data_IF_045620053291
#
_entry.id   IF_045620053291
#
_cell.length_a   1.000
_cell.length_b   1.000
_cell.length_c   1.000
_cell.angle_alpha   90.00
_cell.angle_beta   90.00
_cell.angle_gamma   90.00
#
_symmetry.space_group_name_H-M   'P 1'
#
loop_
_entity.id
_entity.type
_entity.pdbx_description
1 polymer ?
#
# COMPACT_ATOMS: atom_id res chain seq x y z
N UNK A 1 14.14 2.24 -70.38
CA UNK A 1 13.56 1.08 -69.54
C UNK A 1 12.81 2.28 -68.63
N UNK A 2 11.67 2.53 -68.47
CA UNK A 2 11.35 3.15 -67.45
C UNK A 2 10.62 2.54 -66.46
N UNK A 3 11.58 3.18 -65.28
CA UNK A 3 11.55 2.85 -63.65
C UNK A 3 10.08 3.79 -63.18
N UNK A 4 9.12 3.11 -63.36
CA UNK A 4 7.88 3.77 -62.66
C UNK A 4 8.37 3.53 -61.26
N UNK A 5 8.38 4.88 -60.59
CA UNK A 5 8.62 5.04 -59.47
C UNK A 5 7.17 4.98 -58.73
N UNK A 6 6.73 3.42 -58.79
CA UNK A 6 5.11 2.86 -57.52
C UNK A 6 5.02 4.22 -56.22
N UNK A 7 4.53 5.18 -56.09
CA UNK A 7 4.08 6.58 -55.31
C UNK A 7 3.66 5.73 -54.22
N UNK A 8 4.05 4.96 -53.58
CA UNK A 8 3.44 4.09 -51.78
C UNK A 8 1.82 5.28 -52.17
N UNK A 9 1.05 5.21 -52.23
CA UNK A 9 -0.08 5.35 -51.27
C UNK A 9 0.03 6.12 -50.21
N UNK A 10 0.20 7.27 -49.99
CA UNK A 10 -0.48 7.75 -48.79
C UNK A 10 -1.49 7.34 -48.02
N UNK A 11 -1.12 5.91 -46.82
CA UNK A 11 -2.04 5.67 -45.92
C UNK A 11 -2.79 6.95 -45.53
N UNK A 12 -4.62 6.33 -45.81
CA UNK A 12 -5.21 7.29 -44.58
C UNK A 12 -4.86 8.06 -43.58
N UNK A 13 -4.97 9.01 -43.48
CA UNK A 13 -4.79 9.97 -42.04
C UNK A 13 -5.14 9.25 -41.46
N UNK A 14 -4.58 8.37 -40.19
CA UNK A 14 -4.75 7.55 -38.71
C UNK A 14 -6.41 8.45 -38.23
N UNK A 15 -7.64 7.63 -38.11
CA UNK A 15 -8.62 8.92 -37.52
C UNK A 15 -8.27 9.16 -36.24
N UNK A 16 -7.87 8.45 -35.62
CA UNK A 16 -7.14 8.17 -33.86
C UNK A 16 -5.58 9.14 -33.84
N UNK A 17 -5.51 9.43 -34.94
CA UNK A 17 -3.71 10.37 -34.61
C UNK A 17 -3.89 11.26 -33.18
N UNK A 18 -5.12 11.78 -33.07
CA UNK A 18 -4.92 13.02 -32.20
C UNK A 18 -5.39 12.00 -30.76
N UNK A 19 -5.93 10.70 -30.60
CA UNK A 19 -5.97 10.21 -29.50
C UNK A 19 -4.47 9.57 -29.14
N UNK A 20 -3.52 9.46 -30.07
CA UNK A 20 -2.26 8.47 -29.69
C UNK A 20 -1.30 10.51 -28.53
N UNK A 21 -1.87 10.86 -29.40
CA UNK A 21 -1.63 12.71 -28.41
C UNK A 21 -2.14 12.84 -27.18
N UNK A 22 -3.04 12.28 -26.83
CA UNK A 22 -4.32 12.47 -25.47
C UNK A 22 -3.13 11.26 -24.45
N UNK A 23 -3.29 10.46 -25.41
CA UNK A 23 -2.45 9.30 -24.34
C UNK A 23 -1.09 9.79 -23.94
N UNK A 24 -0.29 10.41 -24.80
CA UNK A 24 0.99 10.53 -25.17
C UNK A 24 1.15 11.73 -23.50
N UNK A 25 0.23 12.72 -24.00
CA UNK A 25 0.27 14.17 -22.38
C UNK A 25 -0.15 13.72 -20.96
N UNK A 26 -1.42 12.47 -21.48
CA UNK A 26 -1.72 11.90 -19.70
C UNK A 26 -0.92 10.98 -19.44
N UNK A 27 0.49 10.48 -19.97
CA UNK A 27 1.32 9.58 -19.43
C UNK A 27 2.55 10.19 -18.85
N UNK A 28 2.80 12.02 -19.71
CA UNK A 28 3.72 12.75 -19.51
C UNK A 28 2.86 14.00 -18.39
N UNK A 29 2.09 14.01 -18.01
CA UNK A 29 1.32 14.67 -17.36
C UNK A 29 2.79 14.90 -15.71
N UNK A 30 3.11 16.10 -14.74
CA UNK A 30 3.07 16.62 -13.96
C UNK A 30 2.38 15.66 -12.76
N UNK A 31 3.12 14.80 -11.96
CA UNK A 31 2.50 14.81 -10.00
C UNK A 31 2.20 13.08 -10.35
N UNK A 32 1.82 12.73 -8.95
CA UNK A 32 1.79 11.43 -8.40
C UNK A 32 0.99 10.46 -8.99
N UNK A 33 -0.70 11.22 -10.06
CA UNK A 33 -1.73 10.60 -10.67
C UNK A 33 -1.31 10.86 -11.88
N UNK A 34 -2.38 10.51 -13.24
CA UNK A 34 -2.45 11.03 -14.34
C UNK A 34 -3.54 12.21 -14.06
N UNK A 35 -3.89 13.68 -15.08
CA UNK A 35 -4.29 14.42 -15.33
C UNK A 35 -5.53 14.27 -15.50
N UNK A 36 -6.76 14.28 -14.69
CA UNK A 36 -7.81 14.18 -14.30
C UNK A 36 -8.75 14.70 -15.91
N UNK A 37 -8.31 15.60 -16.01
CA UNK A 37 -9.03 15.91 -17.62
C UNK A 37 -8.97 15.67 -18.71
N UNK A 38 -7.43 14.98 -18.90
CA UNK A 38 -7.04 14.42 -19.71
C UNK A 38 -7.58 12.50 -19.87
N UNK A 39 -7.91 12.70 -18.58
CA UNK A 39 -8.36 10.43 -18.19
C UNK A 39 -9.72 11.06 -18.71
N UNK A 40 -9.97 11.71 -18.18
CA UNK A 40 -11.72 11.89 -18.54
C UNK A 40 -12.63 11.96 -20.05
N UNK A 41 -11.02 12.85 -21.01
CA UNK A 41 -11.03 12.68 -22.20
C UNK A 41 -11.18 11.65 -22.68
N UNK A 42 -10.19 10.78 -22.54
CA UNK A 42 -9.58 9.84 -22.75
C UNK A 42 -10.47 8.50 -22.79
N UNK A 43 -11.44 8.42 -21.21
CA UNK A 43 -12.50 7.73 -21.19
C UNK A 43 -13.51 7.80 -22.62
N UNK A 44 -14.02 9.41 -22.65
CA UNK A 44 -14.78 9.65 -23.44
C UNK A 44 -14.53 9.15 -25.18
N UNK A 45 -13.34 9.57 -25.27
CA UNK A 45 -13.16 8.59 -26.77
C UNK A 45 -13.03 7.62 -27.21
N UNK A 46 -12.83 7.07 -25.80
CA UNK A 46 -12.78 5.43 -25.95
C UNK A 46 -13.83 4.51 -26.13
N UNK A 47 -14.94 4.96 -25.71
CA UNK A 47 -16.22 4.49 -25.05
C UNK A 47 -17.05 4.07 -26.25
N UNK A 48 -17.36 3.07 -26.20
CA UNK A 48 -18.01 2.64 -27.79
C UNK A 48 -17.67 2.56 -28.95
N UNK A 49 -15.44 3.09 -29.06
CA UNK A 49 -15.25 2.97 -30.02
C UNK A 49 -13.94 1.76 -29.75
N UNK A 50 -14.33 0.70 -30.10
CA UNK A 50 -13.10 -0.76 -30.31
C UNK A 50 -11.71 0.30 -31.39
N UNK A 51 -12.14 0.70 -32.09
CA UNK A 51 -10.95 1.07 -33.31
C UNK A 51 -10.00 2.31 -32.21
N UNK A 52 -10.54 3.00 -31.32
CA UNK A 52 -9.92 4.25 -30.58
C UNK A 52 -9.38 3.42 -29.38
N UNK A 53 -10.21 2.14 -28.80
CA UNK A 53 -9.61 1.76 -27.78
C UNK A 53 -8.33 1.03 -27.94
N UNK A 54 -8.55 -0.01 -29.13
CA UNK A 54 -7.60 -0.24 -29.40
C UNK A 54 -5.90 0.49 -30.06
N UNK A 55 -5.65 1.75 -30.29
CA UNK A 55 -4.89 2.52 -30.78
C UNK A 55 -4.47 3.28 -29.19
N UNK A 56 -5.51 3.57 -28.21
CA UNK A 56 -5.14 3.89 -27.15
C UNK A 56 -4.31 3.05 -26.26
N UNK A 57 -4.24 1.30 -26.76
CA UNK A 57 -3.72 -0.42 -25.84
C UNK A 57 -2.35 0.28 -26.23
N UNK A 58 -2.16 0.38 -27.82
CA UNK A 58 -0.87 0.47 -28.18
C UNK A 58 0.48 1.45 -28.07
N UNK A 59 -0.63 2.54 -27.72
CA UNK A 59 -0.15 4.00 -27.32
C UNK A 59 0.39 4.01 -25.51
N UNK A 60 -0.58 3.41 -24.61
CA UNK A 60 0.02 2.76 -23.63
C UNK A 60 0.91 1.45 -23.38
N UNK A 61 0.85 0.69 -24.35
CA UNK A 61 2.19 0.12 -24.39
C UNK A 61 3.57 0.51 -24.82
N UNK A 62 3.34 1.91 -25.78
CA UNK A 62 4.80 2.78 -25.93
C UNK A 62 5.31 3.40 -24.60
N UNK A 63 3.92 4.18 -24.02
CA UNK A 63 4.30 4.80 -22.67
C UNK A 63 4.69 3.80 -22.03
N UNK A 64 4.82 2.71 -21.68
CA UNK A 64 5.23 1.55 -20.42
C UNK A 64 6.73 1.42 -20.93
N UNK A 65 7.01 1.39 -22.01
CA UNK A 65 8.31 1.52 -22.73
C UNK A 65 9.15 3.06 -22.72
N UNK A 66 8.82 3.99 -21.68
CA UNK A 66 9.69 4.96 -21.58
C UNK A 66 10.59 4.83 -20.62
N UNK A 67 11.63 5.42 -20.72
CA UNK A 67 12.63 5.69 -20.08
C UNK A 67 12.39 6.46 -18.55
N UNK A 68 11.58 6.79 -18.54
CA UNK A 68 11.52 7.18 -16.82
C UNK A 68 10.32 6.39 -16.11
N UNK A 69 10.49 6.52 -14.49
CA UNK A 69 9.10 6.08 -13.89
C UNK A 69 7.70 6.56 -14.53
N UNK A 70 7.64 7.89 -14.41
CA UNK A 70 6.24 8.48 -14.05
C UNK A 70 5.47 8.20 -15.07
N UNK A 71 6.04 8.71 -16.67
CA UNK A 71 5.31 8.23 -17.34
C UNK A 71 4.51 6.56 -17.06
N UNK A 72 5.31 5.16 -16.89
CA UNK A 72 5.40 3.52 -16.63
C UNK A 72 4.03 3.80 -16.12
N UNK A 73 4.45 5.23 -14.45
CA UNK A 73 3.23 4.64 -13.75
C UNK A 73 2.08 5.11 -14.34
N UNK A 74 1.92 6.02 -14.25
CA UNK A 74 0.81 6.95 -15.28
C UNK A 74 0.07 5.91 -16.45
N UNK A 75 1.03 5.20 -17.32
CA UNK A 75 0.48 4.49 -17.74
C UNK A 75 -0.22 2.88 -17.17
N UNK A 76 0.58 2.60 -16.19
CA UNK A 76 -0.01 1.36 -15.61
C UNK A 76 -1.40 1.90 -14.94
N UNK A 77 -1.40 3.06 -13.80
CA UNK A 77 -2.79 3.46 -13.57
C UNK A 77 -4.07 3.38 -14.88
N UNK A 78 -3.93 4.09 -16.15
CA UNK A 78 -4.70 3.95 -17.14
C UNK A 78 -4.96 3.02 -17.58
N UNK A 79 -3.95 1.84 -17.76
CA UNK A 79 -4.21 0.36 -17.88
C UNK A 79 -5.48 -0.66 -17.10
N UNK A 80 -4.97 -0.39 -15.54
CA UNK A 80 -6.19 -0.79 -14.26
C UNK A 80 -7.64 -0.15 -14.68
N UNK A 81 -7.45 1.02 -15.67
CA UNK A 81 -8.98 1.76 -15.11
C UNK A 81 -9.59 0.99 -16.07
N UNK A 82 -8.88 1.24 -17.23
CA UNK A 82 -9.89 0.40 -19.10
C UNK A 82 -9.69 -0.57 -18.78
N UNK A 83 -8.94 -1.78 -18.01
CA UNK A 83 -8.72 -3.35 -17.70
C UNK A 83 -9.97 -3.73 -16.73
N UNK A 84 -10.48 -2.69 -15.88
CA UNK A 84 -11.50 -2.67 -15.17
C UNK A 84 -13.04 -2.87 -15.67
N UNK A 85 -12.83 -2.19 -16.76
CA UNK A 85 -14.16 -1.36 -17.51
C UNK A 85 -14.86 -2.42 -19.16
N UNK A 86 -13.18 -2.47 -19.74
CA UNK A 86 -13.58 -3.53 -20.97
C UNK A 86 -13.53 -4.46 -21.36
N UNK A 87 -13.93 -5.59 -21.67
CA UNK A 87 -13.47 -6.89 -21.94
C UNK A 87 -12.82 -6.55 -23.20
N UNK A 88 -12.68 -5.88 -23.78
CA UNK A 88 -11.83 -6.09 -25.03
C UNK A 88 -10.56 -5.50 -24.54
N UNK A 89 -10.31 -4.47 -23.69
CA UNK A 89 -8.91 -4.43 -23.22
C UNK A 89 -8.11 -4.88 -22.32
N UNK A 90 -8.97 -6.18 -22.00
CA UNK A 90 -8.27 -7.13 -21.07
C UNK A 90 -8.07 -7.85 -21.89
N UNK A 91 -8.23 -8.59 -22.98
CA UNK A 91 -8.69 -9.55 -24.25
C UNK A 91 -6.67 -8.60 -24.56
N UNK A 92 -6.67 -7.71 -25.07
CA UNK A 92 -5.88 -6.58 -25.48
C UNK A 92 -4.78 -6.87 -24.77
N UNK A 93 -4.48 -6.21 -23.42
CA UNK A 93 -3.44 -6.13 -22.60
C UNK A 93 -3.13 -7.28 -21.55
N UNK A 94 -3.62 -8.50 -21.88
CA UNK A 94 -3.50 -10.01 -21.82
C UNK A 94 -2.26 -10.95 -22.83
N UNK A 95 -2.77 -10.57 -23.90
CA UNK A 95 -1.84 -11.01 -25.41
C UNK A 95 -0.62 -10.23 -25.04
N UNK A 96 -0.20 -8.70 -24.83
CA UNK A 96 0.74 -7.99 -24.54
C UNK A 96 0.90 -7.80 -22.51
N UNK A 97 1.00 -9.00 -22.11
CA UNK A 97 0.89 -9.18 -20.74
C UNK A 97 2.38 -9.62 -20.41
N UNK A 98 3.05 -9.88 -20.61
CA UNK A 98 4.88 -10.11 -20.16
C UNK A 98 5.43 -8.49 -20.83
N UNK A 99 5.27 -7.58 -21.17
CA UNK A 99 5.64 -6.42 -21.55
C UNK A 99 5.06 -5.45 -20.65
N UNK A 100 3.79 -5.33 -19.71
CA UNK A 100 2.98 -5.05 -18.74
C UNK A 100 4.05 -5.15 -17.80
N UNK A 101 4.26 -6.77 -17.62
CA UNK A 101 4.99 -6.85 -16.42
C UNK A 101 6.77 -6.98 -16.73
N UNK A 102 7.16 -7.01 -17.23
CA UNK A 102 8.55 -6.14 -17.83
C UNK A 102 8.26 -4.53 -17.49
N UNK A 103 8.05 -4.05 -18.26
CA UNK A 103 7.88 -2.69 -17.70
C UNK A 103 7.66 -2.04 -16.46
N UNK A 104 6.49 -2.77 -16.10
CA UNK A 104 6.13 -2.18 -14.32
C UNK A 104 6.37 -2.49 -13.50
N UNK A 105 6.42 -4.49 -13.61
CA UNK A 105 7.39 -4.90 -12.55
C UNK A 105 8.85 -5.05 -12.35
N UNK A 106 9.04 -4.78 -13.59
CA UNK A 106 10.80 -4.85 -13.96
C UNK A 106 11.48 -6.43 -13.17
N UNK A 107 12.92 -6.37 -13.40
CA UNK A 107 13.67 -7.52 -13.01
C UNK A 107 12.72 -9.05 -13.03
N UNK A 108 12.27 -9.24 -14.09
CA UNK A 108 11.64 -10.50 -14.18
C UNK A 108 12.35 -11.28 -14.99
N UNK A 109 13.72 -10.94 -15.71
CA UNK A 109 14.94 -12.09 -16.06
C UNK A 109 15.64 -11.43 -15.93
N UNK A 110 17.04 -11.93 -15.85
CA UNK A 110 18.10 -11.47 -15.88
C UNK A 110 18.68 -10.37 -16.45
N UNK A 111 18.40 -10.98 -18.01
CA UNK A 111 19.03 -9.49 -18.80
C UNK A 111 17.95 -8.55 -18.83
N UNK A 112 16.50 -8.04 -18.14
CA UNK A 112 16.28 -6.90 -18.09
C UNK A 112 16.93 -5.62 -17.59
N UNK A 113 17.28 -5.04 -18.60
CA UNK A 113 17.85 -3.87 -17.71
C UNK A 113 16.96 -3.25 -16.44
N UNK A 114 18.04 -2.71 -15.25
CA UNK A 114 16.90 -2.43 -14.15
C UNK A 114 16.13 -1.20 -14.59
N UNK A 115 14.96 -1.36 -13.43
CA UNK A 115 13.77 -0.28 -13.98
C UNK A 115 14.72 1.25 -13.36
N UNK A 116 14.12 2.36 -14.34
CA UNK A 116 15.03 3.52 -14.46
C UNK A 116 14.58 4.60 -13.49
N UNK A 117 15.10 5.27 -12.90
CA UNK A 117 15.10 6.69 -12.15
C UNK A 117 15.37 5.68 -10.43
N UNK A 118 14.60 7.07 -9.52
CA UNK A 118 15.73 6.97 -8.38
C UNK A 118 15.08 5.90 -7.52
N UNK A 119 15.31 5.45 -6.59
CA UNK A 119 14.70 4.03 -5.89
C UNK A 119 13.36 4.47 -5.68
N UNK A 120 12.68 5.65 -4.65
CA UNK A 120 11.28 5.77 -4.45
C UNK A 120 10.23 5.50 -5.95
N UNK A 121 10.82 6.17 -6.94
CA UNK A 121 9.89 5.91 -7.98
C UNK A 121 9.87 4.57 -8.53
N UNK A 122 10.62 3.89 -8.58
CA UNK A 122 10.72 2.01 -8.62
C UNK A 122 9.86 1.60 -8.22
N UNK A 123 10.20 2.24 -6.64
CA UNK A 123 9.01 1.20 -5.79
C UNK A 123 7.88 1.39 -6.07
N UNK A 124 7.46 2.83 -6.37
CA UNK A 124 5.92 2.87 -6.57
C UNK A 124 5.72 2.42 -7.78
N UNK A 125 5.90 2.33 -8.49
CA UNK A 125 5.99 1.85 -9.81
C UNK A 125 5.62 0.39 -9.65
N UNK A 126 6.53 -0.52 -9.09
CA UNK A 126 6.84 -2.27 -8.90
C UNK A 126 5.25 -2.36 -8.09
N UNK A 127 4.89 -1.35 -6.86
CA UNK A 127 3.68 -1.47 -5.95
C UNK A 127 2.72 -1.76 -7.22
N UNK A 128 2.78 -0.16 -7.46
CA UNK A 128 1.46 -0.06 -8.62
C UNK A 128 0.93 -0.84 -9.97
N UNK A 129 2.06 -2.00 -9.92
CA UNK A 129 1.91 -2.74 -11.56
C UNK A 129 1.46 -4.20 -10.65
N UNK A 130 1.83 -4.61 -9.32
CA UNK A 130 1.67 -5.58 -8.45
C UNK A 130 0.07 -5.37 -7.69
N UNK A 131 -0.24 -4.51 -7.59
CA UNK A 131 -1.62 -3.99 -6.81
C UNK A 131 -2.61 -4.05 -7.95
N UNK A 132 -2.55 -3.71 -9.18
CA UNK A 132 -3.17 -3.56 -10.33
C UNK A 132 -3.21 -5.61 -10.92
N UNK A 133 -2.29 -6.53 -11.00
CA UNK A 133 -2.11 -7.78 -11.07
C UNK A 133 -3.13 -8.51 -10.58
N UNK A 134 -2.83 -7.69 -8.77
CA UNK A 134 -3.57 -8.60 -7.66
C UNK A 134 -4.62 -8.61 -8.07
N UNK A 135 -5.21 -7.07 -8.00
CA UNK A 135 -6.76 -6.98 -8.51
C UNK A 135 -7.76 -7.44 -9.59
N UNK A 136 -6.51 -7.48 -10.47
CA UNK A 136 -7.15 -8.48 -11.81
C UNK A 136 -7.22 -9.89 -11.69
N UNK A 137 -6.80 -10.25 -10.76
CA UNK A 137 -6.84 -11.48 -10.64
C UNK A 137 -7.74 -12.09 -9.96
N UNK A 138 -8.24 -11.04 -9.02
CA UNK A 138 -9.36 -11.32 -7.90
C UNK A 138 -10.47 -11.39 -8.87
N UNK A 139 -10.64 -10.00 -9.33
CA UNK A 139 -11.68 -10.26 -10.51
C UNK A 139 -11.83 -10.99 -11.51
N UNK A 140 -11.00 -11.03 -11.93
CA UNK A 140 -10.98 -11.97 -13.71
C UNK A 140 -10.07 -13.02 -13.64
N UNK A 141 -9.56 -13.64 -12.67
CA UNK A 141 -8.97 -14.57 -12.58
C UNK A 141 -10.06 -16.08 -12.82
N UNK A 142 -10.79 -16.25 -12.37
CA UNK A 142 -11.67 -17.27 -12.96
C UNK A 142 -11.77 -17.12 -14.70
N UNK A 143 -11.90 -16.19 -15.24
CA UNK A 143 -12.14 -15.94 -16.87
C UNK A 143 -10.58 -16.11 -17.75
N UNK A 144 -9.63 -15.95 -16.65
CA UNK A 144 -8.15 -15.37 -17.35
C UNK A 144 -7.27 -16.16 -16.70
N UNK A 145 -7.21 -17.17 -16.85
CA UNK A 145 -5.91 -18.14 -15.70
C UNK A 145 -4.75 -17.63 -15.87
N UNK A 146 -4.54 -17.12 -16.91
CA UNK A 146 -3.04 -16.60 -17.32
C UNK A 146 -2.96 -15.49 -16.00
N UNK A 147 -3.75 -15.03 -15.63
CA UNK A 147 -3.32 -13.45 -14.73
C UNK A 147 -3.11 -14.81 -13.40
N UNK A 148 -3.67 -15.55 -13.07
CA UNK A 148 -3.12 -16.79 -12.11
C UNK A 148 -1.68 -16.98 -12.06
N UNK A 149 -1.25 -17.73 -12.96
CA UNK A 149 0.12 -17.79 -13.59
C UNK A 149 1.07 -16.48 -13.35
N UNK A 150 0.43 -15.21 -13.86
CA UNK A 150 1.39 -14.33 -13.55
C UNK A 150 1.41 -13.50 -12.52
N UNK A 151 0.68 -13.94 -11.59
CA UNK A 151 0.83 -13.60 -10.26
C UNK A 151 1.89 -14.56 -9.38
N UNK A 152 1.61 -15.33 -9.80
CA UNK A 152 2.18 -16.54 -8.79
C UNK A 152 4.22 -16.40 -9.47
N UNK A 153 4.25 -16.03 -10.94
CA UNK A 153 5.32 -16.04 -11.27
C UNK A 153 6.16 -14.47 -10.43
N UNK A 154 5.65 -13.54 -10.79
CA UNK A 154 6.07 -12.06 -9.85
C UNK A 154 6.10 -12.58 -8.27
N UNK A 155 5.32 -13.08 -7.50
CA UNK A 155 5.56 -13.52 -6.48
C UNK A 155 6.85 -14.12 -6.13
N UNK A 156 6.98 -15.39 -6.90
CA UNK A 156 8.10 -16.10 -6.82
C UNK A 156 9.37 -14.81 -7.59
N UNK A 157 9.13 -14.13 -8.29
CA UNK A 157 10.48 -13.81 -8.80
C UNK A 157 11.20 -12.44 -7.73
N UNK A 158 9.67 -11.81 -7.33
CA UNK A 158 10.18 -10.75 -5.98
C UNK A 158 10.41 -11.46 -4.69
N UNK A 159 9.72 -12.49 -4.40
CA UNK A 159 9.83 -12.91 -3.47
C UNK A 159 9.87 -12.30 -1.96
N UNK A 160 10.89 -11.75 -0.51
CA UNK A 160 10.59 -11.33 -0.06
C UNK A 160 10.57 -9.54 -0.06
N UNK A 161 11.47 -9.07 -1.36
CA UNK A 161 10.99 -7.56 -2.02
C UNK A 161 9.76 -7.28 -2.74
N UNK A 162 8.85 -8.06 -3.11
CA UNK A 162 7.33 -7.62 -3.14
C UNK A 162 6.70 -6.83 -2.07
N UNK A 163 6.53 -6.63 -2.86
CA UNK A 163 5.61 -5.05 -2.32
C UNK A 163 4.28 -5.04 -0.72
N UNK A 164 4.11 -6.63 -1.33
CA UNK A 164 3.06 -7.32 -0.42
C UNK A 164 3.68 -7.68 0.77
N UNK A 165 4.86 -8.55 0.63
CA UNK A 165 5.52 -9.47 1.57
C UNK A 165 6.30 -8.10 2.55
N UNK A 166 7.08 -6.82 2.39
CA UNK A 166 7.55 -5.90 2.76
C UNK A 166 6.28 -5.38 3.60
N UNK A 167 4.96 -5.01 2.79
CA UNK A 167 4.10 -4.22 3.69
C UNK A 167 3.46 -5.46 4.92
N UNK A 168 3.65 -6.47 4.94
CA UNK A 168 3.31 -7.65 5.89
C UNK A 168 4.56 -7.70 6.81
N UNK A 169 5.68 -7.59 6.56
CA UNK A 169 6.97 -7.40 6.98
C UNK A 169 6.63 -6.13 8.13
N UNK A 170 6.12 -4.82 7.75
CA UNK A 170 6.21 -3.89 8.24
C UNK A 170 5.07 -3.81 9.45
N UNK A 171 3.68 -4.50 9.19
CA UNK A 171 2.82 -4.68 9.98
C UNK A 171 3.19 -5.47 11.58
N UNK A 172 3.90 -6.88 10.92
CA UNK A 172 4.46 -7.77 11.82
C UNK A 172 5.13 -6.45 12.86
N UNK A 173 6.19 -5.76 12.28
CA UNK A 173 7.08 -5.46 13.11
C UNK A 173 6.23 -4.27 14.12
N UNK A 174 5.27 -3.25 13.20
CA UNK A 174 4.27 -2.92 14.23
C UNK A 174 3.50 -3.26 15.48
N UNK A 175 3.00 -4.30 14.75
CA UNK A 175 2.56 -5.20 15.88
C UNK A 175 3.20 -5.82 16.94
N UNK A 176 4.63 -5.99 16.57
CA UNK A 176 5.57 -6.19 17.89
C UNK A 176 6.13 -5.33 18.59
N UNK A 177 6.01 -4.19 17.87
CA UNK A 177 6.61 -2.62 18.57
C UNK A 177 5.49 -2.73 19.96
N UNK A 178 3.72 -2.64 19.21
CA UNK A 178 2.99 -2.02 19.82
C UNK A 178 3.04 -3.15 21.16
N UNK A 179 2.94 -4.65 20.96
CA UNK A 179 3.23 -6.07 21.96
C UNK A 179 4.22 -5.37 22.83
N UNK A 180 5.27 -4.95 22.67
CA UNK A 180 6.17 -4.63 23.25
C UNK A 180 6.09 -3.70 24.39
N UNK A 181 5.41 -2.32 24.08
CA UNK A 181 4.70 -1.37 24.58
C UNK A 181 3.97 -1.62 25.61
N UNK A 182 3.00 -2.25 25.02
CA UNK A 182 1.66 -3.02 26.01
C UNK A 182 2.66 -3.86 27.15
N UNK A 183 3.50 -4.45 26.84
CA UNK A 183 3.75 -5.67 28.01
C UNK A 183 4.61 -4.61 28.83
N UNK A 184 5.64 -3.63 28.85
CA UNK A 184 6.33 -2.24 29.64
C UNK A 184 5.17 -2.01 30.38
N UNK A 185 4.45 -1.38 30.06
CA UNK A 185 3.31 -0.45 30.52
C UNK A 185 2.73 -1.81 31.75
N UNK A 186 2.24 -2.99 31.08
CA UNK A 186 1.77 -3.81 32.33
C UNK A 186 2.66 -4.62 33.03
N UNK A 187 3.98 -4.24 33.14
CA UNK A 187 5.00 -4.55 33.98
C UNK A 187 5.51 -3.41 34.51
N UNK A 188 5.30 -2.21 34.24
CA UNK A 188 5.38 -0.91 35.46
C UNK A 188 3.85 -1.05 36.13
N UNK A 189 2.61 -1.49 35.66
CA UNK A 189 1.90 -1.71 36.81
C UNK A 189 1.89 -2.76 38.12
N UNK A 190 2.61 -4.19 37.39
CA UNK A 190 2.37 -4.99 38.22
C UNK A 190 3.70 -4.23 39.31
N UNK A 191 4.81 -3.76 39.06
CA UNK A 191 5.65 -3.04 39.74
C UNK A 191 4.98 -2.11 40.81
N UNK A 192 4.15 -1.44 40.20
CA UNK A 192 3.47 -0.14 40.99
C UNK A 192 2.30 -1.14 41.95
N UNK A 193 1.74 -2.03 41.63
CA UNK A 193 0.86 -2.59 42.29
C UNK A 193 1.81 -3.39 43.55
N UNK A 194 2.21 -4.58 43.03
CA UNK A 194 3.15 -5.27 44.14
C UNK A 194 4.13 -4.47 45.41
N UNK A 195 4.59 -3.13 44.33
CA UNK A 195 5.80 -3.06 45.63
C UNK A 195 5.75 -1.60 45.92
N UNK A 196 5.46 -0.41 45.10
CA UNK A 196 5.14 0.94 45.71
C UNK A 196 4.22 1.23 46.05
N UNK A 197 2.96 0.93 46.01
CA UNK A 197 1.42 1.18 46.51
C UNK A 197 1.55 0.48 47.94
N UNK A 198 1.90 -0.73 48.53
CA UNK A 198 2.09 -1.35 49.50
C UNK A 198 2.97 -0.72 50.25
N UNK A 199 4.41 0.09 49.64
CA UNK A 199 5.30 0.65 50.51
C UNK A 199 4.61 1.85 50.59
N UNK A 200 4.13 2.49 50.18
CA UNK A 200 3.64 4.01 49.98
C UNK A 200 2.50 3.73 51.50
N UNK A 201 1.58 3.12 51.28
CA UNK A 201 0.40 3.03 52.00
C UNK A 201 0.65 2.59 54.07
N UNK A 202 2.09 1.61 53.68
CA UNK A 202 3.07 1.29 55.05
C UNK A 202 3.49 2.85 55.65
N UNK A 203 4.45 3.49 54.75
CA UNK A 203 4.62 5.05 55.25
C UNK A 203 3.88 5.99 55.41
N UNK A 204 2.24 6.30 55.42
CA UNK A 204 1.10 6.85 55.55
C UNK A 204 0.76 6.32 56.78
N UNK A 205 0.57 4.80 56.81
CA UNK A 205 -0.04 4.26 58.27
C UNK A 205 0.84 5.24 59.47
N UNK A 206 2.24 5.03 58.98
CA UNK A 206 3.18 5.13 60.36
C UNK A 206 3.52 6.48 60.29
N UNK A 207 3.15 7.38 59.51
CA UNK A 207 2.87 8.88 59.78
C UNK A 207 1.59 9.10 60.21
N UNK A 208 0.80 8.46 59.91
CA UNK A 208 -0.35 9.02 60.90
C UNK A 208 -0.56 8.32 62.34
N UNK A 209 -0.14 7.19 62.81
CA UNK A 209 -0.16 6.69 63.66
C UNK A 209 1.11 7.70 65.05
N UNK A 210 1.92 8.25 64.07
CA UNK A 210 2.97 9.29 64.83
C UNK A 210 2.74 10.66 65.24
N UNK A 211 1.65 11.01 64.02
CA UNK A 211 0.53 12.45 64.24
C UNK A 211 -0.30 12.54 65.37
N UNK A 212 -0.58 11.06 65.19
CA UNK A 212 -2.16 10.96 66.36
C UNK A 212 -1.58 10.83 67.58
N UNK A 213 -0.36 10.51 68.18
CA UNK A 213 0.60 10.39 68.95
C UNK A 213 1.29 11.80 69.94
N UNK A 214 1.54 12.29 68.59
CA UNK A 214 2.26 13.91 69.21
C UNK A 214 1.11 15.09 69.18
N UNK A 215 -0.33 14.12 68.62
CA UNK A 215 -1.43 15.25 68.99
C UNK A 215 -2.28 14.53 70.33
N UNK A 216 -1.77 13.49 70.64
CA UNK A 216 -2.48 12.76 72.07
C UNK A 216 -1.72 13.35 73.07
N UNK A 217 -0.19 13.47 73.08
CA UNK A 217 0.75 13.83 73.76
C UNK A 217 0.09 15.46 74.67
N UNK A 218 0.40 16.34 72.94
CA UNK A 218 0.32 17.75 73.11
C UNK A 218 -1.68 17.89 74.19
N UNK A 219 -2.43 17.03 73.72
CA UNK A 219 -3.57 17.32 74.07
C UNK A 219 -4.08 17.34 75.60
N UNK A 220 -3.06 16.05 76.20
CA UNK A 220 -3.31 14.98 77.16
C UNK A 220 -4.52 14.51 77.48
N UNK A 221 -4.83 13.75 75.99
CA UNK A 221 -6.25 12.93 75.83
C UNK A 221 -5.71 11.74 74.95
N UNK A 222 -5.88 10.45 75.33
CA UNK A 222 -5.60 9.27 74.52
C UNK A 222 -6.73 9.27 73.64
N UNK A 223 -5.86 9.73 72.08
CA UNK A 223 -6.68 9.93 70.92
C UNK A 223 -6.86 8.34 69.97
N UNK A 224 -6.85 7.23 70.83
CA UNK A 224 -7.02 5.59 70.64
C UNK A 224 -8.55 5.16 70.36
N UNK A 225 -9.13 5.75 69.11
CA UNK A 225 -10.49 5.39 68.57
C UNK A 225 -9.82 3.80 67.91
N UNK A 226 -10.13 2.72 67.73
CA UNK A 226 -10.21 1.36 67.91
C UNK A 226 -10.39 1.45 66.04
N UNK A 227 -9.38 0.81 65.24
CA UNK A 227 -9.53 0.95 63.81
C UNK A 227 -9.96 -0.65 63.26
N UNK A 228 -11.13 -0.60 63.53
CA UNK A 228 -12.13 -1.28 62.82
C UNK A 228 -11.58 -1.50 61.51
N UNK A 229 -11.26 -2.79 61.46
CA UNK A 229 -10.19 -3.57 60.14
C UNK A 229 -11.18 -3.71 58.79
N UNK A 230 -11.65 -3.43 57.95
CA UNK A 230 -11.93 -3.08 56.65
C UNK A 230 -11.17 -3.41 55.93
N UNK A 231 -10.81 -5.36 56.25
CA UNK A 231 -10.62 -5.96 54.85
C UNK A 231 -11.14 -5.49 53.73
N UNK A 232 -10.04 -4.97 53.00
CA UNK A 232 -10.81 -4.77 50.98
C UNK A 232 -9.90 -6.11 50.70
N UNK A 233 -11.13 -7.09 50.67
CA UNK A 233 -11.30 -8.60 50.16
C UNK A 233 -11.96 -8.56 48.80
N UNK A 234 -11.19 -8.90 47.95
CA UNK A 234 -11.61 -9.08 46.60
C UNK A 234 -12.02 -8.63 45.59
N UNK A 235 -11.50 -7.44 44.68
CA UNK A 235 -11.59 -7.19 43.20
C UNK A 235 -10.47 -7.68 42.57
N UNK A 236 -10.22 -8.51 42.30
CA UNK A 236 -8.91 -9.93 41.31
C UNK A 236 -9.59 -10.58 40.49
N UNK A 237 -11.39 -11.13 40.90
CA UNK A 237 -12.00 -11.61 39.98
C UNK A 237 -12.69 -11.31 38.26
N UNK A 238 -12.69 -10.25 38.15
CA UNK A 238 -12.66 -9.71 37.04
C UNK A 238 -12.32 -8.84 36.49
N UNK A 239 -11.31 -9.24 35.58
CA UNK A 239 -11.15 -8.32 33.84
C UNK A 239 -10.21 -9.19 33.88
#
# INVERSE_FOLDING_TARGET
ASLERKKKAAEPPDPHAKLVLLVTLLCNSGGPEPDPELFKALKRVVRGDDGALRRAHGALLHALKNRGCGPRLHAVTVCDELFSRSALFRTLLLDDLDVFLRRGVGNLHPDDPPLPGPPEEMERLVARSVQALDRWTERFGAHYPRLGVARQFVADTLGSEAPAARAAAARREEDARAQRAQARLRAQWRRLEGEEIPSLRLDVEQSTVAIVACLGMLLGVSLTGEHEHVGVGDAASRL
#
